data_IF_024314345178
#
_entry.id   IF_024314345178
#
_cell.length_a   1.000
_cell.length_b   1.000
_cell.length_c   1.000
_cell.angle_alpha   90.00
_cell.angle_beta   90.00
_cell.angle_gamma   90.00
#
_symmetry.space_group_name_H-M   'P 1'
#
loop_
_entity.id
_entity.type
_entity.pdbx_description
1 polymer ?
#
# COMPACT_ATOMS: atom_id res chain seq x y z
N UNK A 1 7.41 6.73 23.26
CA UNK A 1 6.82 6.19 21.93
C UNK A 1 6.85 7.39 20.93
N UNK A 2 7.28 7.51 19.64
CA UNK A 2 7.55 8.74 18.81
C UNK A 2 6.17 9.07 18.63
N UNK A 3 6.37 10.21 19.01
CA UNK A 3 4.76 11.69 18.52
C UNK A 3 4.96 12.31 17.42
N UNK A 4 4.16 12.86 16.92
CA UNK A 4 4.09 13.79 15.67
C UNK A 4 5.12 15.14 16.46
N UNK A 5 4.92 15.61 17.53
CA UNK A 5 5.97 16.50 18.21
C UNK A 5 7.22 16.65 17.73
N UNK A 6 7.70 15.27 17.98
CA UNK A 6 9.54 14.65 17.92
C UNK A 6 9.78 14.86 16.59
N UNK A 7 9.13 15.12 15.50
CA UNK A 7 9.62 15.62 14.38
C UNK A 7 9.52 17.24 14.31
N UNK A 8 8.61 17.94 15.18
CA UNK A 8 8.79 19.19 15.09
C UNK A 8 10.80 20.09 15.35
N UNK A 9 11.71 19.47 15.84
CA UNK A 9 12.74 19.99 15.61
C UNK A 9 13.57 19.83 14.27
N UNK A 10 12.91 18.80 13.27
CA UNK A 10 13.32 18.62 11.58
C UNK A 10 12.69 19.00 11.26
N UNK A 11 11.37 19.16 11.14
CA UNK A 11 10.52 20.31 9.79
C UNK A 11 9.75 21.16 10.58
N UNK A 12 9.87 21.77 11.25
CA UNK A 12 9.90 23.35 11.79
C UNK A 12 7.96 22.93 13.03
N UNK A 13 7.70 23.63 13.74
CA UNK A 13 6.44 23.29 14.45
C UNK A 13 5.26 23.65 13.32
N UNK A 14 5.35 24.84 12.38
CA UNK A 14 4.84 25.34 11.46
C UNK A 14 4.22 23.87 10.86
N UNK A 15 5.18 23.07 10.04
CA UNK A 15 4.46 21.79 9.38
C UNK A 15 3.79 21.05 10.01
N UNK A 16 4.54 21.10 10.93
CA UNK A 16 3.53 20.03 12.49
C UNK A 16 1.89 20.75 12.23
N UNK A 17 1.66 21.62 12.60
CA UNK A 17 0.21 22.62 12.65
C UNK A 17 -0.63 22.88 11.23
N UNK A 18 0.67 22.70 10.59
CA UNK A 18 -0.49 22.55 9.27
C UNK A 18 -0.97 20.77 8.67
N UNK A 19 -0.13 19.68 9.04
CA UNK A 19 -0.73 18.85 8.86
C UNK A 19 -1.44 18.47 10.09
N UNK A 20 -2.09 18.79 10.93
CA UNK A 20 -2.75 18.88 12.08
C UNK A 20 -3.74 19.35 11.48
N UNK A 21 -4.28 20.82 10.96
CA UNK A 21 -5.11 21.08 10.48
C UNK A 21 -5.89 20.80 8.82
N UNK A 22 -4.84 19.69 8.62
CA UNK A 22 -5.32 19.06 7.61
C UNK A 22 -6.11 17.67 7.84
N UNK A 23 -5.49 17.61 8.66
CA UNK A 23 -6.72 16.36 9.64
C UNK A 23 -7.34 16.27 10.14
N UNK A 24 -8.12 17.79 10.46
CA UNK A 24 -8.99 17.94 11.17
C UNK A 24 -10.29 17.52 9.79
N UNK A 25 -9.60 17.65 9.09
CA UNK A 25 -11.01 17.71 7.84
C UNK A 25 -10.99 15.93 8.19
N UNK A 26 -10.35 15.09 8.16
CA UNK A 26 -10.43 13.94 8.15
C UNK A 26 -10.52 13.04 9.15
N UNK A 27 -10.72 14.07 10.79
CA UNK A 27 -11.02 13.21 12.05
C UNK A 27 -12.12 12.22 11.94
N UNK A 28 -11.67 11.07 12.89
CA UNK A 28 -12.58 10.05 12.83
C UNK A 28 -13.36 9.12 11.60
N UNK A 29 -12.34 9.49 10.51
CA UNK A 29 -12.29 8.74 9.45
C UNK A 29 -12.13 7.61 9.35
N UNK A 30 -12.11 6.16 8.91
CA UNK A 30 -11.47 4.82 8.96
C UNK A 30 -11.15 4.84 8.08
N UNK A 31 -9.73 4.44 8.16
CA UNK A 31 -8.61 4.55 7.43
C UNK A 31 -7.54 3.27 7.64
N UNK A 32 -7.93 2.22 6.32
CA UNK A 32 -7.17 1.05 6.61
C UNK A 32 -5.94 0.55 5.32
N UNK A 33 -5.16 0.44 5.53
CA UNK A 33 -3.95 -0.14 5.00
C UNK A 33 -3.92 -1.75 4.96
N UNK A 34 -3.75 -1.93 4.03
CA UNK A 34 -3.39 -3.40 3.29
C UNK A 34 -1.73 -3.84 2.48
N UNK A 35 -1.29 -4.57 3.39
CA UNK A 35 -0.15 -5.25 2.33
C UNK A 35 -0.18 -6.66 2.72
N UNK A 36 1.43 -7.32 2.35
CA UNK A 36 1.43 -8.61 2.45
C UNK A 36 2.51 -9.28 3.72
N UNK A 37 2.78 -8.45 4.04
CA UNK A 37 3.99 -8.38 5.83
C UNK A 37 4.03 -7.56 6.75
N UNK A 38 3.88 -7.80 7.85
CA UNK A 38 3.60 -7.10 9.49
C UNK A 38 5.59 -6.40 9.60
N UNK A 39 6.57 -7.71 8.47
CA UNK A 39 8.02 -7.02 8.92
C UNK A 39 8.73 -7.73 8.21
N UNK A 40 9.77 -6.87 8.00
CA UNK A 40 10.55 -6.78 6.61
C UNK A 40 10.12 -6.28 5.42
N UNK A 41 10.96 -5.73 4.98
CA UNK A 41 10.61 -5.00 3.85
C UNK A 41 10.26 -3.02 3.88
N UNK A 42 10.27 -2.52 2.94
CA UNK A 42 10.43 -1.05 3.76
C UNK A 42 8.90 -0.53 3.31
N UNK A 43 7.55 -1.64 2.70
CA UNK A 43 6.66 -1.10 3.31
C UNK A 43 5.96 -1.13 4.88
N UNK A 44 6.85 -2.61 5.35
CA UNK A 44 6.08 -2.51 6.68
C UNK A 44 7.16 -1.19 7.63
N UNK A 45 8.23 -0.73 7.20
CA UNK A 45 8.92 -0.14 7.86
C UNK A 45 8.08 0.88 8.19
N UNK A 46 7.54 1.53 6.72
CA UNK A 46 7.02 2.68 6.60
C UNK A 46 5.45 2.65 7.30
N UNK A 47 4.80 1.59 7.61
CA UNK A 47 3.55 1.45 7.90
C UNK A 47 3.61 1.63 9.46
N UNK A 48 4.71 0.78 10.57
CA UNK A 48 4.94 0.73 11.41
C UNK A 48 5.28 2.02 12.00
N UNK A 49 5.37 3.10 11.08
CA UNK A 49 5.76 4.57 11.48
C UNK A 49 3.93 5.56 11.03
N UNK A 50 3.60 5.75 10.45
CA UNK A 50 2.64 6.20 9.21
C UNK A 50 1.23 5.64 9.99
N UNK A 51 1.10 4.68 10.22
CA UNK A 51 -0.27 4.03 10.97
C UNK A 51 -0.11 5.20 12.56
N UNK A 52 0.67 4.96 13.60
CA UNK A 52 0.94 5.65 14.70
C UNK A 52 0.43 6.81 14.54
N UNK A 53 0.95 7.81 13.93
CA UNK A 53 1.28 9.13 13.16
C UNK A 53 -0.14 9.45 13.06
N UNK A 54 -0.86 8.83 11.89
CA UNK A 54 -2.14 9.33 11.25
C UNK A 54 -3.62 8.76 12.56
N UNK A 55 -3.26 8.03 13.63
CA UNK A 55 -4.25 7.68 14.76
C UNK A 55 -3.69 8.78 15.64
N UNK A 56 -2.67 9.83 15.56
CA UNK A 56 -2.28 10.66 16.32
C UNK A 56 -3.12 12.53 16.39
N UNK A 57 -2.93 12.14 14.95
CA UNK A 57 -3.69 12.86 14.14
C UNK A 57 -5.32 13.23 13.81
N UNK A 58 -6.29 11.82 14.68
CA UNK A 58 -7.35 11.98 14.86
C UNK A 58 -7.91 11.30 14.07
N UNK A 59 -7.30 10.36 12.74
CA UNK A 59 -8.01 9.40 12.27
C UNK A 59 -7.99 8.03 12.49
N UNK A 60 -8.72 7.03 12.12
CA UNK A 60 -9.27 5.61 12.68
C UNK A 60 -8.42 4.74 12.00
N UNK A 61 -6.98 4.60 12.26
CA UNK A 61 -6.36 4.39 10.88
C UNK A 61 -5.34 2.43 11.55
N UNK A 62 -6.07 1.59 10.58
CA UNK A 62 -6.00 0.60 11.21
C UNK A 62 -4.22 -0.31 9.88
N UNK A 63 -4.36 -1.21 10.31
CA UNK A 63 -3.14 -1.88 9.46
C UNK A 63 -3.36 -3.16 8.93
N UNK A 64 -4.25 -4.29 7.97
CA UNK A 64 -3.92 -5.08 8.13
C UNK A 64 -3.38 -6.04 7.07
N UNK A 65 -2.78 -7.12 7.37
CA UNK A 65 -1.92 -7.89 6.50
C UNK A 65 -2.61 -9.09 5.94
N UNK A 66 -2.09 -10.13 4.61
CA UNK A 66 -2.81 -10.36 4.16
C UNK A 66 -2.18 -11.81 4.39
N UNK A 67 -2.71 -13.14 4.47
CA UNK A 67 -2.03 -14.67 5.03
C UNK A 67 -1.81 -14.99 3.29
N UNK A 68 -0.69 -16.01 3.51
CA UNK A 68 -0.76 -16.93 1.94
C UNK A 68 -0.11 -18.00 2.46
N UNK A 69 -0.24 -19.19 1.50
CA UNK A 69 0.68 -20.25 1.53
C UNK A 69 2.13 -19.97 0.98
N UNK A 70 3.40 -20.68 0.91
CA UNK A 70 4.26 -20.60 0.61
C UNK A 70 3.94 -20.14 -1.19
N UNK A 71 3.47 -21.25 -2.10
CA UNK A 71 2.99 -20.99 -3.45
C UNK A 71 2.59 -19.73 -3.56
N UNK A 72 1.96 -19.03 -2.49
CA UNK A 72 1.47 -17.57 -2.85
C UNK A 72 2.27 -16.65 -2.75
N UNK A 73 2.95 -16.79 -2.09
CA UNK A 73 4.33 -15.80 -1.98
C UNK A 73 5.42 -16.06 -3.28
N UNK A 74 5.44 -17.09 -3.44
CA UNK A 74 6.50 -17.79 -4.68
C UNK A 74 5.95 -17.09 -6.07
N UNK A 75 4.44 -16.80 -5.99
CA UNK A 75 3.29 -16.18 -7.23
C UNK A 75 3.95 -14.98 -7.25
N UNK A 76 3.40 -14.52 -6.02
CA UNK A 76 3.54 -12.90 -5.74
C UNK A 76 5.21 -12.18 -6.20
N UNK A 77 5.95 -13.25 -5.96
CA UNK A 77 7.56 -12.92 -5.75
C UNK A 77 7.36 -12.76 -7.60
N UNK A 78 7.24 -13.93 -8.24
CA UNK A 78 7.29 -13.99 -9.38
C UNK A 78 6.41 -12.88 -10.35
N UNK A 79 5.38 -12.06 -9.86
CA UNK A 79 4.54 -11.43 -9.81
C UNK A 79 5.11 -9.90 -9.90
N UNK A 80 5.93 -9.76 -8.92
CA UNK A 80 6.75 -8.59 -8.42
C UNK A 80 7.49 -8.47 -9.64
N UNK A 81 8.55 -9.67 -10.04
CA UNK A 81 10.16 -9.67 -11.43
C UNK A 81 9.28 -9.19 -12.50
N UNK A 82 7.96 -10.18 -12.61
CA UNK A 82 7.69 -10.33 -14.20
C UNK A 82 6.70 -8.65 -14.49
N UNK A 83 6.56 -8.02 -13.19
CA UNK A 83 5.94 -6.76 -13.52
C UNK A 83 7.22 -5.22 -13.78
N UNK A 84 8.23 -5.74 -13.27
CA UNK A 84 9.79 -5.24 -13.48
C UNK A 84 10.41 -5.57 -14.84
N UNK A 85 9.60 -6.14 -15.53
CA UNK A 85 9.92 -6.58 -16.86
C UNK A 85 10.94 -7.71 -17.25
N UNK A 86 10.93 -8.80 -16.25
CA UNK A 86 11.30 -10.44 -15.78
C UNK A 86 10.64 -11.13 -16.87
N UNK A 87 10.88 -11.66 -17.84
CA UNK A 87 10.35 -12.78 -18.66
C UNK A 87 10.34 -14.01 -17.85
N UNK A 88 8.84 -14.05 -16.94
CA UNK A 88 8.60 -14.86 -16.22
C UNK A 88 7.57 -15.68 -16.87
N UNK A 89 7.49 -17.21 -17.00
CA UNK A 89 5.75 -17.87 -17.53
C UNK A 89 4.99 -17.76 -16.28
N UNK A 90 3.87 -17.38 -16.28
CA UNK A 90 2.59 -17.97 -15.87
C UNK A 90 1.54 -18.80 -16.37
N UNK A 91 1.59 -19.46 -15.47
CA UNK A 91 0.32 -20.94 -16.01
C UNK A 91 -1.34 -20.48 -15.60
N UNK A 92 -2.66 -21.21 -15.82
CA UNK A 92 -3.49 -20.31 -15.45
C UNK A 92 -3.94 -20.50 -13.82
N UNK A 93 -3.17 -21.78 -13.43
CA UNK A 93 -2.85 -22.23 -11.97
C UNK A 93 -2.51 -21.39 -11.37
N UNK A 94 -1.68 -20.52 -11.66
CA UNK A 94 -1.33 -19.67 -10.89
C UNK A 94 -1.68 -17.99 -10.45
N UNK A 95 -2.18 -17.88 -11.86
CA UNK A 95 -3.71 -16.89 -11.31
C UNK A 95 -4.91 -17.13 -10.67
N UNK A 96 -5.29 -18.79 -10.92
CA UNK A 96 -6.48 -18.99 -10.07
C UNK A 96 -6.41 -18.89 -8.62
N UNK A 97 -4.89 -19.76 -8.32
CA UNK A 97 -4.62 -19.63 -6.54
C UNK A 97 -4.48 -18.29 -6.02
N UNK A 98 -3.92 -17.40 -6.89
CA UNK A 98 -3.36 -16.17 -6.37
C UNK A 98 -4.92 -15.40 -6.21
N UNK A 99 -5.84 -15.54 -7.10
CA UNK A 99 -7.35 -14.84 -6.85
C UNK A 99 -7.96 -16.14 -5.83
N UNK A 100 -7.80 -17.02 -5.29
CA UNK A 100 -8.68 -17.99 -4.31
C UNK A 100 -7.88 -17.28 -3.03
N UNK A 101 -6.50 -17.60 -2.71
CA UNK A 101 -5.90 -16.84 -1.44
C UNK A 101 -6.64 -14.96 -0.97
N UNK A 102 -6.53 -14.22 -2.20
CA UNK A 102 -6.89 -13.14 -2.34
C UNK A 102 -8.69 -13.11 -2.02
N UNK A 103 -9.46 -13.96 -2.39
CA UNK A 103 -10.82 -13.92 -1.76
C UNK A 103 -10.81 -14.36 -0.72
N UNK A 104 -10.01 -15.28 0.09
CA UNK A 104 -10.25 -16.36 1.42
C UNK A 104 -9.76 -14.81 2.19
N UNK A 105 -8.44 -14.12 2.02
CA UNK A 105 -8.32 -12.97 2.86
C UNK A 105 -9.57 -12.21 2.73
N UNK A 106 -10.16 -11.80 1.78
CA UNK A 106 -11.05 -11.11 1.49
C UNK A 106 -12.08 -11.19 2.79
N UNK A 107 -12.87 -12.59 2.56
CA UNK A 107 -14.21 -13.40 3.40
C UNK A 107 -13.64 -13.05 4.77
N UNK A 108 -12.59 -13.10 5.26
CA UNK A 108 -11.76 -13.23 6.67
C UNK A 108 -11.69 -11.73 7.33
N UNK A 109 -11.59 -10.42 6.37
CA UNK A 109 -11.86 -9.43 6.65
C UNK A 109 -12.99 -8.93 7.46
N UNK A 110 -12.60 -8.18 8.87
CA UNK A 110 -13.55 -8.16 9.64
C UNK A 110 -14.38 -6.77 9.53
N UNK A 111 -13.47 -5.65 9.15
CA UNK A 111 -13.22 -4.09 8.81
C UNK A 111 -14.04 -3.40 8.60
N UNK A 112 -13.98 -2.02 8.32
CA UNK A 112 -15.19 -1.26 7.45
C UNK A 112 -14.38 -0.01 7.62
N UNK A 113 -14.63 0.55 6.51
CA UNK A 113 -13.46 1.58 6.39
C UNK A 113 -14.13 2.68 5.52
N UNK A 114 -13.68 4.25 5.33
CA UNK A 114 -13.83 5.55 4.41
C UNK A 114 -13.11 5.24 3.29
N UNK A 115 -11.89 4.71 3.52
CA UNK A 115 -10.75 4.95 2.78
C UNK A 115 -9.52 3.75 3.15
N UNK A 116 -9.43 3.02 1.64
CA UNK A 116 -8.61 1.89 1.99
C UNK A 116 -7.22 2.02 1.01
N UNK A 117 -6.25 1.92 1.88
CA UNK A 117 -5.00 1.98 0.70
C UNK A 117 -4.53 0.48 0.93
N UNK A 118 -4.78 0.26 -0.46
CA UNK A 118 -3.78 -1.01 -0.88
C UNK A 118 -2.49 -1.00 -1.28
N UNK A 119 -1.41 -1.80 -1.00
CA UNK A 119 0.01 -2.00 -1.22
C UNK A 119 0.64 -2.98 -2.49
N UNK A 120 1.21 -2.92 -2.81
CA UNK A 120 1.69 -3.28 -4.00
C UNK A 120 0.60 -4.88 -4.58
N UNK A 121 1.71 -5.21 -5.29
CA UNK A 121 0.40 -6.25 -6.32
C UNK A 121 -0.38 -7.54 -5.14
N UNK A 122 0.14 -7.82 -4.42
CA UNK A 122 0.11 -9.43 -3.66
C UNK A 122 -1.53 -9.20 -3.29
N UNK A 123 -1.61 -7.84 -2.33
CA UNK A 123 -3.47 -8.05 -2.31
C UNK A 123 -4.26 -7.42 -3.28
N UNK A 124 -3.76 -7.42 -4.12
CA UNK A 124 -4.88 -6.56 -5.20
C UNK A 124 -6.04 -6.89 -5.90
N UNK A 125 -5.96 -8.13 -5.87
CA UNK A 125 -7.71 -8.52 -6.02
C UNK A 125 -8.26 -8.83 -5.15
N UNK A 126 -8.39 -8.60 -3.38
CA UNK A 126 -8.98 -8.54 -2.62
C UNK A 126 -10.27 -7.43 -3.03
N UNK A 127 -10.21 -6.56 -3.75
CA UNK A 127 -10.89 -5.48 -4.43
C UNK A 127 -12.37 -5.82 -4.87
N UNK A 128 -12.05 -6.75 -5.79
CA UNK A 128 -13.54 -7.61 -6.48
C UNK A 128 -14.26 -8.52 -5.28
N UNK A 129 -14.14 -8.60 -4.10
CA UNK A 129 -15.17 -8.91 -2.98
C UNK A 129 -15.50 -7.67 -2.21
N UNK A 130 -14.36 -7.33 -1.70
CA UNK A 130 -14.46 -5.90 -0.86
C UNK A 130 -14.93 -4.64 -1.28
N UNK A 131 -15.26 -3.98 -2.34
CA UNK A 131 -15.06 -3.00 -3.26
C UNK A 131 -16.65 -2.32 -2.19
N UNK A 132 -17.42 -3.20 -1.98
CA UNK A 132 -18.36 -2.59 -1.13
C UNK A 132 -18.57 -1.87 -0.02
N UNK A 133 -17.50 -2.62 1.22
CA UNK A 133 -16.97 -2.04 2.33
C UNK A 133 -16.34 -1.06 2.59
N UNK A 134 -16.09 0.31 1.38
CA UNK A 134 -15.20 1.37 1.74
C UNK A 134 -15.55 2.19 0.44
N UNK A 135 -15.93 3.72 0.93
CA UNK A 135 -16.18 4.74 -0.45
C UNK A 135 -14.72 4.70 -1.28
N UNK A 136 -13.77 4.87 -0.69
CA UNK A 136 -12.94 5.07 -1.97
C UNK A 136 -11.47 3.85 -1.63
N UNK A 137 -11.31 3.31 -2.87
CA UNK A 137 -10.01 2.26 -2.73
C UNK A 137 -8.99 2.82 -3.97
N UNK A 138 -7.73 2.81 -3.15
CA UNK A 138 -6.67 3.40 -3.29
C UNK A 138 -5.43 2.10 -3.75
N UNK A 139 -5.47 1.76 -4.78
CA UNK A 139 -4.00 1.29 -5.14
C UNK A 139 -2.26 1.96 -5.16
N UNK A 140 -1.41 0.87 -4.09
CA UNK A 140 -0.06 2.04 -3.98
C UNK A 140 0.32 0.90 -4.67
N UNK A 141 0.98 1.41 -5.82
CA UNK A 141 2.27 0.29 -6.22
C UNK A 141 3.93 1.25 -6.07
N UNK A 142 4.80 0.68 -5.42
CA UNK A 142 5.85 0.40 -5.04
C UNK A 142 6.95 0.35 -5.86
N UNK A 143 6.56 -0.58 -7.36
CA UNK A 143 7.50 -0.68 -7.82
C UNK A 143 7.41 -0.45 -9.25
N UNK A 144 8.62 -0.19 -10.01
CA UNK A 144 8.68 0.26 -11.60
C UNK A 144 7.35 -1.14 -12.25
N UNK A 145 6.55 -0.79 -12.84
CA UNK A 145 5.84 -0.99 -14.12
C UNK A 145 5.77 -0.29 -15.34
N UNK A 146 7.07 0.38 -14.97
CA UNK A 146 6.96 1.22 -17.08
C UNK A 146 7.06 -0.11 -17.98
N UNK A 147 7.95 -1.04 -17.81
CA UNK A 147 7.90 -2.22 -18.79
C UNK A 147 7.49 -3.54 -18.48
N UNK A 148 6.44 -4.01 -18.26
CA UNK A 148 5.88 -4.98 -17.59
C UNK A 148 5.78 -6.25 -18.41
N UNK A 149 6.10 -7.45 -17.71
CA UNK A 149 5.24 -8.67 -18.43
C UNK A 149 4.13 -8.16 -18.87
N UNK A 150 3.57 -8.54 -20.18
CA UNK A 150 1.98 -8.23 -20.71
C UNK A 150 1.46 -9.24 -20.32
N UNK A 151 1.87 -10.27 -20.17
CA UNK A 151 0.44 -11.65 -19.22
C UNK A 151 0.06 -11.06 -17.72
N UNK A 152 1.03 -10.61 -17.40
CA UNK A 152 0.94 -10.46 -15.86
C UNK A 152 0.28 -8.91 -15.88
N UNK A 153 0.82 -8.35 -16.52
CA UNK A 153 0.47 -6.91 -16.67
C UNK A 153 -1.31 -6.55 -16.64
N UNK A 154 -1.52 -7.57 -17.82
CA UNK A 154 -2.81 -7.34 -18.59
C UNK A 154 -4.07 -7.87 -17.52
N UNK A 155 -3.70 -8.92 -16.86
CA UNK A 155 -4.48 -9.70 -15.61
C UNK A 155 -4.61 -8.93 -14.41
N UNK A 156 -3.47 -7.77 -13.85
CA UNK A 156 -3.51 -7.12 -12.64
C UNK A 156 -4.14 -6.15 -13.35
N UNK A 157 -4.21 -5.14 -14.66
CA UNK A 157 -4.71 -3.95 -14.93
C UNK A 157 -5.83 -4.21 -14.95
N UNK A 158 -6.94 -5.31 -15.29
CA UNK A 158 -8.08 -5.74 -15.28
C UNK A 158 -8.72 -5.53 -13.79
N UNK A 159 -7.75 -5.70 -12.59
CA UNK A 159 -8.27 -5.87 -11.09
C UNK A 159 -8.03 -4.42 -11.03
N UNK A 160 -7.02 -3.64 -11.17
CA UNK A 160 -6.44 -2.58 -10.66
C UNK A 160 -7.13 -1.31 -10.82
N UNK A 161 -7.85 -1.51 -12.25
CA UNK A 161 -8.85 -0.45 -12.78
C UNK A 161 -10.13 -0.31 -12.48
N UNK A 162 -10.19 -1.15 -11.43
CA UNK A 162 -11.48 -1.10 -10.41
C UNK A 162 -11.11 0.03 -9.57
N UNK A 163 -9.97 0.25 -8.64
CA UNK A 163 -9.55 1.47 -7.92
C UNK A 163 -10.05 2.72 -8.29
N UNK A 164 -10.66 3.56 -7.27
CA UNK A 164 -10.48 4.99 -7.18
C UNK A 164 -9.54 5.80 -8.21
N UNK A 165 -8.46 5.49 -7.18
CA UNK A 165 -6.95 6.09 -7.71
C UNK A 165 -5.83 5.44 -7.55
N UNK A 166 -5.07 5.49 -8.21
CA UNK A 166 -3.30 5.07 -7.94
C UNK A 166 -2.39 5.53 -7.35
N UNK A 167 -1.37 5.29 -6.96
CA UNK A 167 -0.14 6.29 -6.42
C UNK A 167 1.21 5.11 -6.50
N UNK A 168 2.28 6.02 -7.40
CA UNK A 168 2.90 5.53 -7.65
C UNK A 168 3.89 5.80 -6.88
N UNK A 169 5.61 5.98 -7.25
CA UNK A 169 6.83 6.38 -6.52
C UNK A 169 7.39 7.95 -7.74
N UNK A 170 6.90 7.55 -8.55
CA UNK A 170 7.88 7.89 -9.83
C UNK A 170 6.75 8.23 -11.47
N UNK A 171 5.98 9.01 -12.02
CA UNK A 171 5.75 9.35 -12.84
C UNK A 171 6.58 7.65 -14.16
N UNK A 172 7.83 7.63 -14.43
CA UNK A 172 8.42 7.04 -15.40
C UNK A 172 7.57 5.75 -14.58
N UNK A 173 7.33 5.18 -13.33
CA UNK A 173 6.98 3.97 -12.93
C UNK A 173 5.64 3.42 -13.72
N UNK A 174 4.72 4.43 -13.96
CA UNK A 174 3.19 4.24 -13.78
C UNK A 174 3.18 3.71 -15.23
N UNK A 175 1.66 2.61 -15.48
CA UNK A 175 1.04 2.73 -17.08
C UNK A 175 -0.12 3.39 -17.03
N UNK A 176 -0.77 3.33 -18.02
CA UNK A 176 -1.99 4.34 -18.29
C UNK A 176 -3.17 3.70 -17.42
N UNK A 177 -4.06 4.04 -16.44
CA UNK A 177 -4.67 3.51 -15.79
C UNK A 177 -6.32 4.16 -16.18
N UNK A 178 -7.42 4.01 -15.93
CA UNK A 178 -8.46 4.63 -16.25
C UNK A 178 -9.08 5.58 -15.42
N UNK A 179 -8.33 5.80 -14.07
CA UNK A 179 -8.56 6.80 -13.06
C UNK A 179 -7.12 7.65 -12.78
N UNK A 180 -7.14 8.53 -11.64
CA UNK A 180 -6.51 9.54 -11.21
C UNK A 180 -5.28 8.81 -10.44
N UNK A 181 -3.79 9.17 -11.48
CA UNK A 181 -2.65 8.77 -10.62
C UNK A 181 -2.05 9.77 -10.29
N UNK A 182 -1.37 9.57 -9.00
CA UNK A 182 -0.73 10.03 -7.89
C UNK A 182 0.78 10.15 -7.97
N UNK A 183 1.35 10.79 -7.72
CA UNK A 183 3.01 10.82 -7.38
C UNK A 183 3.30 11.09 -5.95
N UNK A 184 3.45 9.71 -4.98
CA UNK A 184 3.70 9.96 -3.77
C UNK A 184 5.35 9.20 -3.78
N UNK A 185 6.20 10.49 -3.59
CA UNK A 185 7.87 10.05 -3.39
C UNK A 185 7.97 9.26 -2.37
N UNK A 186 8.86 7.72 -2.32
CA UNK A 186 9.16 7.87 -0.95
C UNK A 186 9.15 8.59 0.07
N UNK A 187 9.26 8.52 1.06
CA UNK A 187 9.97 9.10 2.70
C UNK A 187 10.91 8.18 2.94
N UNK A 188 11.72 8.54 4.20
CA UNK A 188 12.47 7.70 5.11
C UNK A 188 11.85 8.57 6.84
N UNK A 189 11.91 7.72 7.50
CA UNK A 189 11.59 8.14 9.18
C UNK A 189 13.23 8.50 9.50
N UNK A 190 13.38 9.69 9.82
CA UNK A 190 14.17 10.31 10.31
C UNK A 190 14.44 10.00 11.88
N UNK A 191 13.26 9.38 12.78
CA UNK A 191 13.63 9.23 13.46
C UNK A 191 13.74 7.78 14.09
N UNK A 192 14.10 7.37 13.12
CA UNK A 192 14.46 5.37 12.85
C UNK A 192 15.79 5.25 13.38
N UNK A 193 15.71 4.18 13.79
CA UNK A 193 17.25 2.97 14.07
C UNK A 193 18.20 3.51 13.53
N UNK A 194 17.80 3.40 11.98
CA UNK A 194 18.73 3.52 10.29
C UNK A 194 18.92 4.88 10.05
N UNK A 195 18.43 6.41 10.72
CA UNK A 195 18.41 7.30 10.32
C UNK A 195 18.97 8.51 11.39
N UNK A 196 18.41 7.88 12.65
CA UNK A 196 19.13 8.79 13.72
C UNK A 196 19.91 9.33 13.98
N UNK A 197 20.22 10.57 14.53
CA UNK A 197 21.82 11.17 14.65
C UNK A 197 22.26 9.52 15.76
N UNK A 198 23.76 9.59 15.53
CA UNK A 198 24.33 9.15 16.14
C UNK A 198 25.66 9.73 17.03
N UNK A 199 25.29 9.59 18.54
CA UNK A 199 26.55 10.15 19.22
C UNK A 199 27.86 9.79 19.23
N UNK A 200 28.60 10.54 19.31
CA UNK A 200 29.75 10.10 19.17
C UNK A 200 30.61 9.35 19.92
#
# INVERSE_FOLDING_TARGET
MIGLSDYAPIVGPEVIGQLQRLAEALSHRRFVHINSTRTGGGVAEILNRAVPLLNQLGLETHWEVIEGDSFFFEITKAMHNALQGYKIPFTQAMFDHYREVNLENARRAAWEADYVLLHDPQPAYMITALRPRAKNWVWRCHIDVSRPNFQVWRFLREVVSRYDASVFSMSQFAQNLPHPQYIFRPSIDPLSEKNRELTP
#
